data_IF_655317335005
#
_entry.id   IF_655317335005
#
_cell.length_a   1.000
_cell.length_b   1.000
_cell.length_c   1.000
_cell.angle_alpha   90.00
_cell.angle_beta   90.00
_cell.angle_gamma   90.00
#
_symmetry.space_group_name_H-M   'P 1'
#
loop_
_entity.id
_entity.type
_entity.pdbx_description
1 polymer ?
#
# COMPACT_ATOMS: atom_id res chain seq x y z
N UNK A 1 -19.62 -17.95 16.03
CA UNK A 1 -18.58 -17.49 17.25
C UNK A 1 -19.62 -18.13 18.61
N UNK A 2 -18.52 -18.52 18.92
CA UNK A 2 -19.45 -19.66 20.41
C UNK A 2 -20.45 -20.13 20.33
N UNK A 3 -20.66 -20.50 19.02
CA UNK A 3 -21.89 -21.17 18.65
C UNK A 3 -23.02 -21.16 18.17
N UNK A 4 -22.81 -19.20 18.30
CA UNK A 4 -23.72 -18.35 17.35
C UNK A 4 -23.53 -18.72 15.93
N UNK A 5 -24.65 -18.76 14.82
CA UNK A 5 -24.14 -18.74 13.39
C UNK A 5 -24.87 -17.79 12.53
N UNK A 6 -23.68 -16.86 11.92
CA UNK A 6 -23.86 -16.20 11.17
C UNK A 6 -23.62 -16.44 9.65
N UNK A 7 -24.74 -16.29 8.81
CA UNK A 7 -24.14 -16.75 7.87
C UNK A 7 -23.67 -15.55 6.79
N UNK A 8 -22.93 -15.85 6.15
CA UNK A 8 -22.59 -15.24 5.14
C UNK A 8 -22.23 -16.23 3.99
N UNK A 9 -22.83 -15.31 2.32
CA UNK A 9 -22.66 -15.35 1.22
C UNK A 9 -21.15 -15.08 0.57
N UNK A 10 -20.88 -16.10 -0.10
CA UNK A 10 -19.22 -15.93 -1.21
C UNK A 10 -20.22 -15.07 -2.22
N UNK A 11 -18.96 -14.05 -2.05
CA UNK A 11 -18.92 -12.77 -2.66
C UNK A 11 -18.84 -13.57 -4.34
N UNK A 12 -19.36 -13.37 -5.72
CA UNK A 12 -19.23 -13.59 -7.13
C UNK A 12 -17.97 -13.12 -7.93
N UNK A 13 -16.72 -12.34 -6.90
CA UNK A 13 -15.42 -11.75 -7.18
C UNK A 13 -14.53 -12.82 -6.48
N UNK A 14 -15.17 -13.68 -5.92
CA UNK A 14 -14.13 -14.47 -5.43
C UNK A 14 -13.58 -15.65 -6.42
N UNK A 15 -13.70 -15.65 -7.88
CA UNK A 15 -12.81 -16.34 -9.38
C UNK A 15 -11.35 -15.67 -8.98
N UNK A 16 -10.31 -16.51 -8.05
CA UNK A 16 -9.36 -16.81 -8.25
C UNK A 16 -8.34 -17.28 -7.37
N UNK A 17 -8.02 -16.40 -6.27
CA UNK A 17 -7.20 -16.57 -4.86
C UNK A 17 -8.01 -16.51 -3.85
N UNK A 18 -8.78 -15.74 -3.04
CA UNK A 18 -9.69 -15.86 -2.02
C UNK A 18 -10.84 -16.36 -1.82
N UNK A 19 -11.63 -16.82 -1.02
CA UNK A 19 -12.75 -16.67 -0.64
C UNK A 19 -13.07 -15.53 -0.30
N UNK A 20 -14.28 -14.72 -0.29
CA UNK A 20 -14.81 -13.93 0.51
C UNK A 20 -16.29 -13.83 1.25
N UNK A 21 -16.37 -14.14 2.28
CA UNK A 21 -17.71 -14.30 2.67
C UNK A 21 -18.59 -12.90 2.86
N UNK A 22 -19.24 -12.52 2.72
CA UNK A 22 -19.86 -11.26 2.75
C UNK A 22 -20.82 -11.19 3.88
N UNK A 23 -21.10 -10.76 5.18
CA UNK A 23 -22.89 -11.02 6.19
C UNK A 23 -23.54 -9.80 5.44
N UNK A 24 -24.68 -10.16 4.70
CA UNK A 24 -25.62 -9.67 4.62
C UNK A 24 -26.50 -8.61 5.25
N UNK A 25 -27.06 -7.55 5.50
CA UNK A 25 -27.98 -6.90 6.32
C UNK A 25 -27.41 -6.43 7.20
N UNK A 26 -28.28 -6.43 8.58
CA UNK A 26 -27.86 -5.83 10.24
C UNK A 26 -26.58 -6.66 10.60
N UNK A 27 -25.31 -6.04 10.87
CA UNK A 27 -24.32 -6.84 11.07
C UNK A 27 -23.85 -6.31 12.62
N UNK A 28 -25.11 -5.96 12.95
CA UNK A 28 -24.98 -5.36 14.65
C UNK A 28 -24.75 -6.55 15.59
N UNK A 29 -25.50 -7.61 15.43
CA UNK A 29 -25.40 -9.02 15.94
C UNK A 29 -24.06 -9.99 15.92
N UNK A 30 -24.03 -9.38 14.66
CA UNK A 30 -21.99 -10.36 14.54
C UNK A 30 -21.41 -9.27 15.19
N UNK A 31 -21.56 -7.83 15.42
CA UNK A 31 -20.46 -7.00 16.15
C UNK A 31 -20.50 -7.39 17.55
N UNK A 32 -22.01 -7.40 18.28
CA UNK A 32 -22.28 -7.92 19.59
C UNK A 32 -21.64 -9.24 19.90
N UNK A 33 -21.35 -10.25 18.48
CA UNK A 33 -21.41 -11.60 19.37
C UNK A 33 -19.43 -11.43 19.10
N UNK A 34 -18.99 -10.97 18.36
CA UNK A 34 -16.84 -10.66 18.00
C UNK A 34 -17.05 -9.90 19.12
N UNK A 35 -17.12 -9.07 20.12
CA UNK A 35 -16.83 -8.29 21.01
C UNK A 35 -17.35 -9.43 22.61
N UNK A 36 -18.38 -10.38 22.77
CA UNK A 36 -18.41 -11.48 23.60
C UNK A 36 -17.71 -12.36 23.69
N UNK A 37 -17.53 -12.77 22.54
CA UNK A 37 -17.07 -14.21 22.28
C UNK A 37 -15.79 -14.19 22.21
N UNK A 38 -15.47 -15.82 22.66
CA UNK A 38 -14.15 -16.10 23.27
C UNK A 38 -13.73 -16.57 21.27
N UNK A 39 -14.37 -17.16 20.54
CA UNK A 39 -13.89 -17.88 19.12
C UNK A 39 -14.48 -17.47 18.27
N UNK A 40 -14.45 -17.43 17.38
CA UNK A 40 -14.71 -17.45 16.04
C UNK A 40 -14.62 -18.34 14.87
N UNK A 41 -14.95 -19.20 14.74
CA UNK A 41 -14.96 -20.61 13.71
C UNK A 41 -15.70 -19.54 12.14
N UNK A 42 -14.80 -19.81 11.28
CA UNK A 42 -14.40 -19.67 10.06
C UNK A 42 -14.98 -20.70 9.71
N UNK A 43 -15.96 -21.50 8.88
CA UNK A 43 -16.47 -22.94 7.90
C UNK A 43 -16.06 -22.41 6.37
N UNK A 44 -15.18 -23.17 6.02
CA UNK A 44 -15.80 -23.13 4.53
C UNK A 44 -15.05 -24.60 3.81
N UNK A 45 -14.10 -24.89 3.31
CA UNK A 45 -13.75 -26.16 3.04
C UNK A 45 -13.34 -26.99 3.59
N UNK A 46 -12.44 -26.01 4.49
CA UNK A 46 -11.37 -26.43 5.95
C UNK A 46 -12.73 -25.33 7.17
N UNK A 47 -12.51 -25.72 8.22
CA UNK A 47 -12.64 -24.70 9.02
C UNK A 47 -11.35 -24.38 9.88
N UNK A 48 -11.28 -22.81 10.49
CA UNK A 48 -10.81 -21.78 11.14
C UNK A 48 -11.38 -21.70 12.09
N UNK A 49 -10.09 -21.85 13.64
CA UNK A 49 -10.31 -20.84 14.49
C UNK A 49 -9.66 -19.54 14.85
N UNK A 50 -10.29 -18.42 14.81
CA UNK A 50 -10.01 -17.37 15.51
C UNK A 50 -9.87 -16.89 16.82
N UNK A 51 -8.89 -16.34 17.73
CA UNK A 51 -9.29 -15.68 19.03
C UNK A 51 -9.75 -14.42 19.00
N UNK A 52 -11.03 -14.37 19.62
CA UNK A 52 -11.73 -13.18 19.93
C UNK A 52 -11.22 -11.86 20.79
N UNK A 53 -10.28 -13.01 21.53
CA UNK A 53 -9.45 -12.24 22.77
C UNK A 53 -8.68 -10.73 22.16
N UNK A 54 -9.82 -9.71 23.03
CA UNK A 54 -9.15 -8.35 22.59
C UNK A 54 -10.01 -7.34 21.45
N UNK A 55 -10.75 -8.05 21.23
CA UNK A 55 -12.14 -7.81 20.33
C UNK A 55 -12.63 -6.93 20.61
N UNK A 56 -13.22 -6.40 22.06
CA UNK A 56 -14.03 -5.66 22.67
C UNK A 56 -13.07 -4.55 22.60
N UNK A 57 -11.97 -4.56 23.00
CA UNK A 57 -10.99 -3.47 24.05
C UNK A 57 -10.76 -3.05 22.41
N UNK A 58 -10.57 -4.05 21.61
CA UNK A 58 -9.69 -3.04 19.59
C UNK A 58 -11.17 -2.07 19.60
N UNK A 59 -12.64 -2.66 19.67
CA UNK A 59 -14.30 -2.05 19.26
C UNK A 59 -13.79 -1.00 19.95
N UNK A 60 -14.05 -0.28 21.34
CA UNK A 60 -13.48 0.11 22.11
C UNK A 60 -13.11 1.37 22.24
N UNK A 61 -11.68 0.93 21.11
CA UNK A 61 -10.69 1.76 21.29
C UNK A 61 -10.46 2.99 20.00
N UNK A 62 -11.68 1.74 18.81
CA UNK A 62 -12.26 2.60 17.65
C UNK A 62 -13.31 3.45 18.06
N UNK A 63 -14.01 2.97 18.63
CA UNK A 63 -14.87 4.34 19.12
C UNK A 63 -14.51 5.31 20.38
N UNK A 64 -13.34 5.11 20.52
CA UNK A 64 -12.91 6.41 21.67
C UNK A 64 -11.92 7.07 20.78
N UNK A 65 -11.38 7.09 19.32
CA UNK A 65 -10.70 7.43 18.31
C UNK A 65 -11.73 8.02 17.70
N UNK A 66 -12.51 7.30 17.55
CA UNK A 66 -13.75 8.19 16.18
C UNK A 66 -14.59 8.90 17.00
N UNK A 67 -14.26 9.41 18.51
CA UNK A 67 -15.60 10.39 19.82
C UNK A 67 -16.87 9.49 19.28
N UNK A 68 -17.02 8.55 19.35
CA UNK A 68 -18.68 7.70 19.11
C UNK A 68 -18.94 7.56 20.41
N UNK A 69 -18.08 7.22 21.44
CA UNK A 69 -18.76 6.78 23.08
C UNK A 69 -19.84 7.12 23.55
N UNK A 70 -20.92 6.71 23.83
CA UNK A 70 -21.80 7.30 24.72
C UNK A 70 -23.19 7.58 23.68
N UNK A 71 -22.90 7.28 22.15
CA UNK A 71 -24.23 7.58 21.17
C UNK A 71 -24.18 6.47 20.51
N UNK A 72 -25.36 6.14 19.60
CA UNK A 72 -26.18 5.90 19.19
C UNK A 72 -25.61 4.90 18.46
N UNK A 73 -24.11 5.10 17.87
CA UNK A 73 -23.53 4.92 16.48
C UNK A 73 -22.24 3.91 16.94
N UNK A 74 -22.31 3.95 18.38
CA UNK A 74 -20.66 3.52 19.36
C UNK A 74 -20.92 1.84 18.72
N UNK A 75 -20.04 1.34 18.34
CA UNK A 75 -19.87 -0.72 18.59
C UNK A 75 -20.15 -0.68 19.55
N UNK A 76 -19.52 -0.34 20.99
CA UNK A 76 -19.71 -1.19 22.14
C UNK A 76 -20.44 -0.21 23.12
N UNK A 77 -19.48 0.92 23.72
CA UNK A 77 -20.01 1.51 24.72
C UNK A 77 -21.53 2.78 23.99
N UNK A 78 -22.75 1.96 23.56
CA UNK A 78 -23.92 2.92 22.90
C UNK A 78 -24.04 3.63 24.16
N UNK A 79 -24.88 4.66 23.81
CA UNK A 79 -25.62 5.98 24.71
C UNK A 79 -26.30 6.79 23.82
N UNK A 80 -27.40 7.96 24.66
CA UNK A 80 -28.25 9.05 23.90
C UNK A 80 -27.87 10.45 23.64
N UNK A 81 -26.16 10.11 23.93
CA UNK A 81 -25.67 11.30 23.27
C UNK A 81 -25.99 11.23 22.09
N UNK A 82 -26.30 12.41 21.08
CA UNK A 82 -27.04 12.77 19.77
C UNK A 82 -26.00 12.26 18.59
N UNK A 83 -25.99 11.47 17.86
CA UNK A 83 -24.94 11.25 16.89
C UNK A 83 -24.35 12.30 15.95
N UNK A 84 -24.95 13.64 15.75
CA UNK A 84 -24.42 14.54 15.61
C UNK A 84 -23.06 15.34 16.55
N UNK A 85 -22.62 14.76 17.73
CA UNK A 85 -21.37 14.98 18.77
C UNK A 85 -20.24 14.33 17.96
N UNK A 86 -20.50 12.98 17.00
CA UNK A 86 -19.57 12.31 16.24
C UNK A 86 -18.61 13.17 15.59
N UNK A 87 -17.19 13.54 15.16
CA UNK A 87 -16.48 14.60 15.07
C UNK A 87 -16.51 13.97 13.37
N UNK A 88 -16.81 15.07 12.49
CA UNK A 88 -16.91 14.61 11.18
C UNK A 88 -15.51 14.53 10.64
N UNK A 89 -15.29 13.21 10.06
CA UNK A 89 -14.04 12.76 8.98
C UNK A 89 -13.26 14.23 8.56
N UNK A 90 -11.81 14.26 8.64
CA UNK A 90 -11.27 15.43 7.86
C UNK A 90 -11.37 15.17 5.88
N UNK A 91 -10.99 16.25 5.74
CA UNK A 91 -11.20 16.17 4.29
C UNK A 91 -9.93 15.97 3.72
N UNK A 92 -10.07 14.87 2.91
CA UNK A 92 -8.71 14.28 2.34
C UNK A 92 -7.78 15.66 1.50
N UNK A 93 -6.19 15.60 1.81
CA UNK A 93 -5.22 16.20 0.86
C UNK A 93 -5.97 15.82 -0.37
N UNK A 94 -5.63 17.03 -1.41
CA UNK A 94 -5.86 16.66 -2.90
C UNK A 94 -4.80 16.89 -3.74
N UNK A 95 -4.44 15.54 -4.28
CA UNK A 95 -2.86 15.52 -5.38
C UNK A 95 -3.65 15.70 -6.86
N UNK A 96 -3.20 17.09 -7.29
CA UNK A 96 -3.23 16.97 -8.94
C UNK A 96 -2.12 16.04 -9.61
N UNK A 97 -2.32 15.06 -10.25
CA UNK A 97 -1.21 14.93 -11.46
C UNK A 97 -0.75 15.67 -12.05
N UNK A 98 0.34 15.56 -12.61
CA UNK A 98 0.78 16.66 -13.76
C UNK A 98 0.52 15.60 -15.34
N UNK A 99 0.32 16.45 -16.26
CA UNK A 99 -0.48 16.42 -17.51
C UNK A 99 0.41 14.78 -18.32
N UNK A 100 0.16 13.82 -18.64
CA UNK A 100 0.86 12.95 -19.32
C UNK A 100 1.81 13.67 -20.83
N UNK A 101 3.20 12.72 -20.60
CA UNK A 101 3.97 13.40 -21.64
C UNK A 101 4.24 12.43 -22.66
N UNK A 102 5.21 12.40 -23.86
CA UNK A 102 5.08 11.05 -24.53
C UNK A 102 6.52 10.52 -23.51
N UNK A 103 6.47 9.11 -24.19
CA UNK A 103 7.22 8.21 -23.66
C UNK A 103 8.50 7.96 -24.47
N UNK A 104 8.23 8.59 -25.85
CA UNK A 104 9.23 8.14 -27.12
C UNK A 104 10.95 8.01 -26.37
N UNK A 105 11.15 6.56 -26.21
CA UNK A 105 12.58 6.93 -26.08
C UNK A 105 12.74 6.35 -24.27
N UNK A 106 11.77 5.73 -23.75
CA UNK A 106 11.86 5.14 -22.28
C UNK A 106 11.04 4.77 -22.09
N UNK A 107 10.91 3.44 -21.14
CA UNK A 107 9.61 2.27 -20.74
C UNK A 107 10.73 1.47 -19.95
N UNK A 108 10.04 0.05 -20.00
CA UNK A 108 10.29 -0.68 -18.79
C UNK A 108 11.33 -1.88 -19.04
N UNK A 109 11.89 -1.74 -20.15
CA UNK A 109 12.62 -2.79 -20.89
C UNK A 109 13.90 -2.31 -21.63
N UNK A 110 14.54 -3.21 -21.83
CA UNK A 110 16.02 -2.54 -22.67
C UNK A 110 16.49 -0.93 -22.27
N UNK A 111 16.40 -0.43 -21.21
CA UNK A 111 16.86 1.12 -20.76
C UNK A 111 18.25 0.82 -20.67
N UNK A 112 19.07 1.58 -20.79
CA UNK A 112 20.99 1.79 -20.32
C UNK A 112 20.66 3.01 -19.17
N UNK A 113 21.27 2.90 -18.36
CA UNK A 113 21.34 3.97 -17.20
C UNK A 113 22.50 4.56 -17.81
N UNK A 114 22.53 6.30 -17.97
CA UNK A 114 23.18 7.36 -18.13
C UNK A 114 24.37 6.94 -17.63
N UNK A 115 25.41 7.22 -18.22
CA UNK A 115 26.81 7.39 -17.56
C UNK A 115 26.82 7.98 -16.60
N UNK A 116 26.08 9.23 -16.24
CA UNK A 116 26.40 10.17 -15.04
C UNK A 116 25.69 9.70 -13.66
N UNK A 117 24.80 9.13 -14.00
CA UNK A 117 23.76 8.24 -13.22
C UNK A 117 24.56 7.09 -12.76
N UNK A 118 25.34 6.34 -13.60
CA UNK A 118 26.07 5.31 -13.67
C UNK A 118 27.04 5.28 -12.78
N UNK A 119 27.59 6.78 -12.68
CA UNK A 119 29.08 7.05 -12.19
C UNK A 119 28.87 7.08 -10.76
N UNK A 120 27.41 7.25 -10.15
CA UNK A 120 27.02 7.72 -8.78
C UNK A 120 27.99 6.29 -8.01
N UNK A 121 28.66 6.60 -6.91
CA UNK A 121 28.43 6.08 -5.91
C UNK A 121 27.88 4.88 -5.29
N UNK A 122 26.64 5.35 -4.78
CA UNK A 122 25.13 4.75 -4.43
C UNK A 122 24.66 3.86 -5.27
N UNK A 123 24.75 4.51 -6.48
CA UNK A 123 24.33 3.42 -7.95
C UNK A 123 24.87 2.30 -8.27
N UNK A 124 26.16 2.30 -8.08
CA UNK A 124 27.48 1.37 -8.22
C UNK A 124 27.47 0.42 -7.35
N UNK A 125 27.10 0.65 -5.65
CA UNK A 125 26.98 -0.09 -4.94
C UNK A 125 25.52 -1.37 -5.25
N UNK A 126 24.57 -0.30 -5.36
CA UNK A 126 23.25 -1.31 -5.56
C UNK A 126 23.21 -2.34 -6.79
N UNK A 127 24.04 -1.72 -7.97
CA UNK A 127 24.00 -2.81 -9.03
C UNK A 127 24.62 -3.55 -8.89
N UNK A 128 25.37 -3.82 -7.54
CA UNK A 128 26.21 -4.63 -7.36
C UNK A 128 25.53 -5.98 -6.64
N UNK A 129 24.41 -5.90 -5.49
CA UNK A 129 23.59 -6.02 -5.00
C UNK A 129 22.28 -6.89 -6.15
N UNK A 130 22.47 -6.49 -7.40
CA UNK A 130 21.16 -7.06 -8.57
C UNK A 130 22.84 -7.55 -9.09
N UNK A 131 23.75 -8.34 -8.76
CA UNK A 131 25.30 -9.07 -10.18
C UNK A 131 24.07 -10.55 -10.76
N UNK A 132 22.89 -10.71 -10.76
CA UNK A 132 22.54 -11.65 -11.18
C UNK A 132 21.83 -10.86 -12.39
N UNK A 133 22.14 -11.56 -13.62
CA UNK A 133 22.11 -10.57 -15.02
C UNK A 133 20.45 -10.79 -15.32
N UNK A 134 19.73 -11.47 -14.65
CA UNK A 134 17.78 -11.44 -14.72
C UNK A 134 17.84 -10.26 -13.92
N UNK A 135 18.56 -9.52 -13.24
CA UNK A 135 18.09 -8.36 -12.02
C UNK A 135 18.52 -6.98 -12.85
N UNK A 136 20.12 -7.27 -13.16
CA UNK A 136 20.66 -5.81 -13.68
C UNK A 136 20.42 -5.67 -14.80
N UNK A 137 19.57 -6.00 -15.70
CA UNK A 137 19.36 -5.52 -16.66
C UNK A 137 17.81 -5.12 -17.07
N UNK A 138 16.89 -4.84 -15.40
CA UNK A 138 15.47 -4.35 -15.21
C UNK A 138 15.86 -2.77 -14.90
N UNK A 139 16.39 -2.22 -16.16
CA UNK A 139 16.44 -0.71 -15.63
C UNK A 139 15.31 -0.59 -16.25
N UNK A 140 14.69 0.60 -15.55
CA UNK A 140 13.38 0.85 -16.39
C UNK A 140 13.49 2.86 -16.53
N UNK A 141 12.85 3.39 -17.52
CA UNK A 141 13.25 4.77 -17.73
C UNK A 141 11.20 5.44 -17.66
N UNK A 142 11.35 6.45 -17.47
CA UNK A 142 10.62 7.62 -18.07
C UNK A 142 10.66 8.91 -18.02
N UNK A 143 9.76 9.38 -19.06
CA UNK A 143 10.03 10.83 -19.07
C UNK A 143 9.08 11.56 -18.06
N UNK A 144 9.33 12.48 -17.20
CA UNK A 144 8.50 13.34 -16.24
C UNK A 144 7.61 14.57 -16.85
N UNK A 145 8.50 15.42 -17.42
CA UNK A 145 8.24 16.16 -17.94
C UNK A 145 9.59 17.05 -19.39
N UNK A 146 9.82 17.84 -20.10
CA UNK A 146 10.63 18.44 -21.38
C UNK A 146 11.97 18.03 -20.70
N UNK A 147 12.20 18.29 -19.20
CA UNK A 147 13.42 18.62 -18.11
C UNK A 147 13.55 17.89 -16.98
N UNK A 148 12.44 16.66 -16.95
CA UNK A 148 12.87 15.76 -16.26
C UNK A 148 12.49 14.12 -16.73
N UNK A 149 13.69 13.20 -16.41
CA UNK A 149 13.83 11.69 -16.84
C UNK A 149 13.86 11.17 -15.86
N UNK A 150 13.50 10.12 -15.34
CA UNK A 150 13.12 9.06 -14.20
C UNK A 150 13.71 7.67 -14.79
N UNK A 151 14.75 7.22 -13.73
CA UNK A 151 15.13 6.25 -13.80
C UNK A 151 15.12 5.01 -13.10
N UNK A 152 14.90 3.51 -13.28
CA UNK A 152 14.66 2.87 -12.01
C UNK A 152 15.76 1.89 -11.92
N UNK A 153 16.72 2.24 -10.79
CA UNK A 153 18.38 1.34 -10.88
C UNK A 153 17.87 0.09 -10.30
N UNK A 154 18.20 -1.46 -10.70
CA UNK A 154 17.53 -2.71 -10.07
C UNK A 154 18.86 -2.37 -8.72
N UNK A 155 18.53 -2.85 -8.00
CA UNK A 155 19.15 -2.83 -6.30
C UNK A 155 19.39 -4.50 -5.80
N UNK A 156 18.05 -5.31 -5.56
CA UNK A 156 18.16 -6.63 -5.61
C UNK A 156 17.24 -7.42 -5.98
N UNK A 157 17.40 -8.85 -5.75
CA UNK A 157 16.08 -9.81 -5.57
C UNK A 157 16.07 -10.59 -4.36
N UNK A 158 14.97 -10.53 -3.65
CA UNK A 158 14.66 -11.81 -3.18
C UNK A 158 13.97 -13.01 -3.52
N UNK A 159 13.41 -13.80 -2.90
CA UNK A 159 12.61 -15.17 -3.57
C UNK A 159 11.05 -14.92 -4.16
N UNK A 160 10.70 -13.38 -3.97
CA UNK A 160 9.86 -12.89 -4.40
C UNK A 160 9.50 -11.72 -4.89
N UNK A 161 10.38 -10.83 -4.56
CA UNK A 161 10.69 -9.03 -4.75
C UNK A 161 11.73 -8.55 -5.19
N UNK A 162 11.48 -7.61 -6.04
CA UNK A 162 12.65 -7.24 -6.57
C UNK A 162 13.21 -5.60 -5.89
N UNK A 163 13.67 -5.32 -5.51
CA UNK A 163 14.19 -4.10 -5.14
C UNK A 163 14.62 -2.89 -6.16
N UNK A 164 14.15 -1.47 -6.71
CA UNK A 164 15.12 -0.42 -7.48
C UNK A 164 14.95 0.57 -6.75
N UNK A 165 16.31 1.30 -6.74
CA UNK A 165 15.97 2.48 -5.96
C UNK A 165 16.05 4.05 -7.56
N UNK A 166 15.29 5.19 -7.12
CA UNK A 166 14.73 5.90 -7.84
C UNK A 166 14.82 6.93 -7.96
N UNK A 167 15.82 7.77 -9.27
CA UNK A 167 16.50 8.61 -9.62
C UNK A 167 15.54 9.39 -10.34
N UNK A 168 15.77 11.01 -10.26
CA UNK A 168 15.57 12.16 -11.30
C UNK A 168 17.13 12.88 -12.41
N UNK A 169 16.92 12.67 -12.78
CA UNK A 169 17.63 13.65 -13.98
C UNK A 169 17.63 14.16 -14.93
N UNK A 170 18.07 15.56 -15.43
CA UNK A 170 17.98 16.10 -16.81
C UNK A 170 18.05 15.71 -17.81
N UNK A 171 17.91 15.81 -19.13
CA UNK A 171 17.78 15.16 -20.47
C UNK A 171 18.84 14.40 -20.38
N UNK A 172 19.26 13.56 -20.83
CA UNK A 172 20.65 12.68 -21.21
C UNK A 172 21.29 11.88 -19.88
N UNK A 173 20.31 11.84 -18.34
CA UNK A 173 20.84 11.52 -17.28
C UNK A 173 21.81 12.61 -16.64
N UNK A 174 21.47 14.21 -16.87
CA UNK A 174 21.85 15.06 -16.27
C UNK A 174 21.94 15.36 -15.16
N UNK A 175 22.90 16.05 -14.01
CA UNK A 175 22.18 16.30 -12.35
C UNK A 175 21.47 15.48 -11.86
N UNK A 176 21.61 13.95 -11.51
CA UNK A 176 21.17 12.85 -11.37
C UNK A 176 21.07 13.16 -9.67
N UNK A 177 19.92 12.97 -8.83
CA UNK A 177 19.52 12.97 -7.68
C UNK A 177 18.40 11.99 -7.55
N UNK A 178 18.33 11.39 -6.08
CA UNK A 178 17.74 10.50 -5.60
C UNK A 178 15.77 11.12 -5.67
N UNK A 179 15.05 10.02 -6.32
CA UNK A 179 13.39 10.54 -5.59
C UNK A 179 12.95 10.84 -4.54
N UNK A 180 12.50 11.55 -3.99
CA UNK A 180 12.30 11.53 -2.48
C UNK A 180 10.75 10.69 -2.71
N UNK A 181 10.38 9.30 -1.79
CA UNK A 181 9.33 8.55 -1.79
C UNK A 181 9.05 8.77 -0.60
N UNK A 182 8.43 9.49 0.32
CA UNK A 182 7.88 9.62 1.30
C UNK A 182 6.59 8.52 2.07
N UNK A 183 7.02 7.46 2.89
CA UNK A 183 6.01 7.07 3.77
C UNK A 183 5.02 7.18 4.58
N UNK A 184 4.05 6.57 5.26
CA UNK A 184 3.88 6.48 6.54
C UNK A 184 4.07 5.91 7.63
N UNK A 185 5.12 5.20 7.41
CA UNK A 185 5.71 3.78 8.39
C UNK A 185 7.02 3.63 7.96
N UNK A 186 8.67 3.61 8.28
CA UNK A 186 9.59 3.18 8.03
C UNK A 186 10.55 4.10 7.55
N UNK A 187 11.58 4.12 7.58
CA UNK A 187 12.92 5.14 6.55
C UNK A 187 11.98 6.16 5.95
N UNK A 188 11.40 5.74 5.00
CA UNK A 188 10.71 6.49 3.69
C UNK A 188 9.92 7.79 4.54
N UNK A 189 9.25 7.11 6.20
CA UNK A 189 8.72 8.26 6.25
C UNK A 189 8.75 8.96 7.55
N UNK A 190 10.65 9.55 7.33
CA UNK A 190 10.96 10.93 7.79
C UNK A 190 11.37 12.06 6.90
N UNK A 191 10.79 12.89 6.78
CA UNK A 191 10.56 13.86 5.96
C UNK A 191 12.36 14.42 5.53
N UNK A 192 13.18 14.59 6.08
CA UNK A 192 14.51 14.84 6.39
C UNK A 192 15.58 13.83 5.51
N UNK A 193 14.86 11.99 5.55
CA UNK A 193 15.87 11.44 4.82
C UNK A 193 15.04 10.50 3.95
N UNK A 194 13.97 11.26 3.24
CA UNK A 194 13.07 10.57 2.13
C UNK A 194 13.85 9.05 1.45
N UNK A 195 13.07 7.64 1.62
CA UNK A 195 13.65 6.99 0.94
C UNK A 195 13.57 7.27 -0.19
N UNK A 196 14.46 6.27 -1.41
CA UNK A 196 14.10 6.32 -3.10
C UNK A 196 14.06 5.14 -3.48
N UNK A 197 14.23 4.22 -2.49
CA UNK A 197 13.69 2.63 -2.37
C UNK A 197 12.13 2.33 -2.84
N UNK A 198 11.56 1.36 -4.14
CA UNK A 198 10.57 0.87 -3.70
C UNK A 198 11.03 -0.72 -3.88
N UNK A 199 9.82 -2.00 -3.61
CA UNK A 199 10.05 -3.08 -3.92
C UNK A 199 8.70 -3.60 -4.54
N UNK A 200 9.17 -4.41 -5.86
CA UNK A 200 8.58 -4.41 -6.85
C UNK A 200 7.42 -3.13 -7.48
N UNK A 201 8.37 -2.37 -7.86
CA UNK A 201 8.23 -0.83 -8.28
C UNK A 201 7.68 -0.85 -9.64
N UNK A 202 6.64 -0.11 -10.17
CA UNK A 202 6.56 0.47 -11.61
C UNK A 202 6.00 1.86 -11.74
N UNK A 203 6.32 2.20 -12.68
CA UNK A 203 5.74 3.72 -13.17
C UNK A 203 4.89 3.38 -13.91
N UNK A 204 3.75 4.34 -14.00
CA UNK A 204 2.68 4.16 -14.73
C UNK A 204 2.58 5.91 -15.37
N UNK A 205 2.73 6.14 -16.69
CA UNK A 205 3.09 7.23 -17.43
C UNK A 205 1.79 8.38 -17.67
N UNK A 206 0.94 6.91 -17.59
CA UNK A 206 -0.90 7.49 -17.73
C UNK A 206 -1.43 8.12 -17.01
N UNK A 207 -1.25 7.33 -15.71
CA UNK A 207 -1.99 8.11 -14.26
C UNK A 207 -0.73 9.04 -13.63
N UNK A 208 0.55 8.91 -14.45
CA UNK A 208 1.60 9.48 -13.75
C UNK A 208 2.13 8.71 -11.79
N UNK A 209 1.20 7.87 -11.81
CA UNK A 209 2.20 7.24 -10.50
C UNK A 209 3.05 5.86 -10.24
N UNK A 210 4.01 6.20 -9.60
CA UNK A 210 4.57 5.20 -9.14
C UNK A 210 4.28 4.48 -7.91
N UNK A 211 4.02 3.10 -8.33
CA UNK A 211 3.88 2.11 -7.72
C UNK A 211 4.65 1.02 -6.35
N UNK A 212 4.65 0.79 -5.66
CA UNK A 212 5.57 -0.41 -4.72
C UNK A 212 4.77 -1.35 -4.10
N UNK A 213 5.15 -2.48 -4.13
CA UNK A 213 4.44 -3.70 -3.62
C UNK A 213 5.83 -4.48 -3.04
N UNK A 214 5.66 -4.15 -1.80
CA UNK A 214 6.49 -5.27 -0.46
C UNK A 214 5.66 -6.31 -0.35
N UNK A 215 6.06 -7.21 -0.59
CA UNK A 215 4.98 -8.70 -0.11
C UNK A 215 5.77 -9.11 1.18
N UNK A 216 5.21 -9.74 1.89
CA UNK A 216 5.71 -10.13 3.19
C UNK A 216 5.95 -11.86 3.12
N UNK A 217 5.24 -11.93 1.99
CA UNK A 217 5.41 -13.93 1.10
C UNK A 217 5.14 -13.26 0.03
N UNK A 218 5.44 -14.69 -1.21
CA UNK A 218 5.97 -15.20 -2.49
C UNK A 218 3.82 -14.71 -2.95
N UNK A 219 2.88 -15.27 -1.85
CA UNK A 219 1.60 -15.17 -2.41
C UNK A 219 0.72 -13.77 -2.63
N UNK A 220 1.77 -12.89 -1.64
CA UNK A 220 1.49 -11.25 -1.51
C UNK A 220 0.42 -10.86 -1.02
N UNK A 221 -0.34 -12.17 0.37
CA UNK A 221 -1.27 -11.65 1.01
C UNK A 221 -0.89 -11.19 2.36
N UNK A 222 -0.02 -10.40 2.66
CA UNK A 222 0.27 -9.54 3.74
C UNK A 222 1.83 -8.49 2.92
N UNK A 223 2.16 -7.45 3.68
CA UNK A 223 3.22 -6.95 3.30
C UNK A 223 2.14 -5.21 3.44
N UNK A 224 3.05 -3.96 2.23
CA UNK A 224 2.69 -2.53 1.99
C UNK A 224 2.36 -2.15 0.67
N UNK A 225 1.40 -1.68 0.47
CA UNK A 225 1.41 -1.07 -0.80
C UNK A 225 1.09 0.46 -0.75
N UNK A 226 1.85 1.00 -1.40
CA UNK A 226 1.81 2.46 -1.62
C UNK A 226 1.85 2.73 -2.87
N UNK A 227 1.50 3.90 -3.21
CA UNK A 227 1.23 4.95 -4.20
C UNK A 227 1.71 6.13 -4.59
N UNK A 228 2.53 6.72 -5.09
CA UNK A 228 2.93 8.20 -5.32
C UNK A 228 2.68 8.73 -6.51
N UNK A 229 1.84 10.28 -6.77
CA UNK A 229 1.71 10.74 -7.95
C UNK A 229 2.67 11.64 -8.13
N UNK A 230 3.22 11.38 -9.56
CA UNK A 230 3.64 13.27 -9.97
C UNK A 230 2.95 14.39 -10.46
N UNK A 231 3.62 14.97 -9.33
CA UNK A 231 2.88 16.12 -9.48
C UNK A 231 3.22 17.69 -10.29
N UNK A 232 4.47 17.37 -11.01
CA UNK A 232 4.97 18.03 -11.87
C UNK A 232 6.40 18.76 -10.92
N UNK A 233 6.08 18.09 -10.00
CA UNK A 233 7.93 18.61 -9.28
C UNK A 233 8.17 17.74 -8.20
N UNK A 234 7.72 16.79 -7.29
CA UNK A 234 8.29 15.87 -7.02
C UNK A 234 6.73 14.51 -6.91
N UNK A 235 7.44 14.03 -6.10
CA UNK A 235 5.87 12.41 -5.52
C UNK A 235 5.49 12.93 -4.53
N UNK A 236 4.23 12.64 -4.46
CA UNK A 236 3.50 12.61 -2.87
C UNK A 236 2.66 11.71 -2.71
N UNK A 237 2.88 10.76 -1.49
CA UNK A 237 2.09 9.68 -1.42
C UNK A 237 0.24 9.93 -1.15
N UNK A 238 -0.37 9.44 -2.64
CA UNK A 238 -1.76 9.27 -2.90
C UNK A 238 -2.26 7.81 -2.16
N UNK A 239 -1.43 7.11 -1.91
CA UNK A 239 -2.21 5.55 -1.13
C UNK A 239 -1.37 4.87 -0.75
N UNK A 240 -1.30 4.29 0.51
CA UNK A 240 -0.71 3.19 1.17
C UNK A 240 -1.91 2.19 2.12
N UNK A 241 -1.41 1.07 2.10
CA UNK A 241 -2.76 0.17 2.61
C UNK A 241 -1.49 -0.69 2.97
N UNK A 242 -1.65 -1.52 4.03
CA UNK A 242 -0.47 -2.18 5.14
C UNK A 242 -1.42 -3.54 5.73
N UNK A 243 -1.06 -4.57 5.36
CA UNK A 243 -1.26 -5.60 5.97
C UNK A 243 0.18 -6.24 6.75
N UNK A 244 0.08 -6.15 8.25
CA UNK A 244 1.15 -7.36 9.22
C UNK A 244 1.20 -8.66 8.58
N UNK A 245 -0.01 -8.80 8.76
CA UNK A 245 -0.20 -10.86 8.33
C UNK A 245 -1.05 -11.27 8.02
N UNK A 246 0.16 -12.16 7.33
CA UNK A 246 -0.17 -13.41 6.32
C UNK A 246 -1.48 -14.35 6.44
N UNK A 247 -2.51 -13.97 6.46
CA UNK A 247 -4.11 -14.86 6.64
C UNK A 247 -4.52 -14.75 5.25
N UNK A 248 -4.00 -14.70 4.26
CA UNK A 248 -4.68 -15.17 2.91
C UNK A 248 -6.01 -13.87 2.75
N UNK A 249 -5.48 -13.07 3.20
CA UNK A 249 -6.19 -11.63 2.87
C UNK A 249 -5.82 -10.82 1.78
N UNK A 250 -6.85 -10.82 0.57
CA UNK A 250 -6.14 -10.17 -1.02
C UNK A 250 -6.25 -8.74 -0.30
N UNK A 251 -4.78 -8.01 -1.39
CA UNK A 251 -4.21 -6.96 -1.17
C UNK A 251 -5.42 -5.60 -1.37
N UNK A 252 -6.67 -6.04 -1.84
CA UNK A 252 -7.50 -5.16 -2.13
C UNK A 252 -8.49 -4.85 -0.86
N UNK A 253 -8.41 -6.27 0.17
CA UNK A 253 -9.00 -5.33 1.11
C UNK A 253 -8.19 -5.30 2.45
N UNK A 254 -7.15 -4.70 2.13
CA UNK A 254 -5.93 -4.31 3.19
C UNK A 254 -6.68 -3.42 3.95
N UNK A 255 -6.40 -2.71 5.02
CA UNK A 255 -6.47 -1.33 5.55
C UNK A 255 -5.79 0.12 4.84
N UNK A 256 -6.44 0.13 4.80
CA UNK A 256 -5.63 1.95 3.80
C UNK A 256 -5.16 3.13 5.41
N UNK A 257 -3.84 3.02 5.04
CA UNK A 257 -3.22 3.57 6.28
C UNK A 257 -3.51 5.27 5.71
N UNK A 258 -3.58 5.33 4.37
CA UNK A 258 -3.27 6.59 3.83
C UNK A 258 -4.01 7.03 2.51
N UNK A 259 -5.06 8.03 2.31
CA UNK A 259 -5.01 8.38 0.97
C UNK A 259 -5.35 9.61 0.67
N UNK A 260 -5.54 10.03 -0.51
CA UNK A 260 -5.89 11.33 -0.89
C UNK A 260 -7.16 11.55 -1.64
N UNK A 261 -7.46 13.03 -2.21
CA UNK A 261 -8.39 13.00 -3.29
C UNK A 261 -7.47 12.92 -4.34
#
# INVERSE_FOLDING_TARGET
IDGRNFAADLNAASEDDAPIGQIPGDVRPVIDALAQGKVMTIRGVSSQDISLHGAAAALLWIDEKQGRLDTPTALMRRGEKPASTVPVAPDLPTVAAAPPVSQAGFGDQNQTLPAALRGLTEVGNCLKESAMPAVSDMVMSARLDARTELWAVPCGSGAYNLTHNWYLTGPGGRDPRPAALIGTAGPGADPNAPDNSTVNGEYDPGSRTLSSFAKGRGIGDCGTLQTWTWTGQRFVLTRESTMGECAGVPSDFWPVAWRTR
#
